data_IF_815914301329
#
_entry.id   IF_815914301329
#
_cell.length_a   1.000
_cell.length_b   1.000
_cell.length_c   1.000
_cell.angle_alpha   90.00
_cell.angle_beta   90.00
_cell.angle_gamma   90.00
#
_symmetry.space_group_name_H-M   'P 1'
#
loop_
_entity.id
_entity.type
_entity.pdbx_description
1 polymer ?
#
# COMPACT_ATOMS: atom_id res chain seq x y z
N UNK A 1 24.41 -6.63 -10.32
CA UNK A 1 24.12 -5.95 -11.30
C UNK A 1 22.74 -6.09 -12.31
N UNK A 2 22.76 -7.05 -13.15
CA UNK A 2 21.55 -8.13 -13.93
C UNK A 2 20.63 -8.40 -12.85
N UNK A 3 20.95 -9.42 -12.10
CA UNK A 3 20.32 -10.31 -10.85
C UNK A 3 19.44 -9.23 -9.99
N UNK A 4 20.40 -7.86 -9.32
CA UNK A 4 19.66 -6.85 -8.33
C UNK A 4 18.43 -6.19 -9.63
N UNK A 5 17.93 -6.34 -10.77
CA UNK A 5 17.48 -5.07 -11.89
C UNK A 5 16.43 -6.31 -11.52
N UNK A 6 16.46 -7.07 -11.84
CA UNK A 6 15.15 -8.52 -12.25
C UNK A 6 14.97 -8.67 -10.95
N UNK A 7 15.37 -8.82 -9.61
CA UNK A 7 15.06 -8.87 -8.41
C UNK A 7 14.14 -8.06 -8.12
N UNK A 8 14.47 -7.02 -7.76
CA UNK A 8 13.80 -5.57 -7.74
C UNK A 8 12.47 -5.23 -8.43
N UNK A 9 12.26 -5.87 -9.10
CA UNK A 9 11.36 -5.56 -10.33
C UNK A 9 10.28 -6.62 -10.33
N UNK A 10 11.14 -7.93 -9.63
CA UNK A 10 10.04 -9.19 -9.19
C UNK A 10 9.22 -8.20 -7.70
N UNK A 11 10.19 -7.97 -6.86
CA UNK A 11 10.15 -7.12 -5.36
C UNK A 11 8.87 -6.18 -5.44
N UNK A 12 8.65 -5.17 -6.66
CA UNK A 12 7.59 -4.27 -6.98
C UNK A 12 6.73 -4.84 -7.46
N UNK A 13 6.92 -6.26 -8.42
CA UNK A 13 5.59 -6.48 -9.04
C UNK A 13 5.41 -7.65 -7.74
N UNK A 14 5.52 -8.13 -6.47
CA UNK A 14 5.25 -8.59 -5.84
C UNK A 14 4.70 -7.48 -4.74
N UNK A 15 5.08 -6.08 -4.78
CA UNK A 15 4.26 -5.06 -3.88
C UNK A 15 3.18 -4.11 -4.21
N UNK A 16 3.54 -4.52 -5.43
CA UNK A 16 1.93 -3.99 -6.25
C UNK A 16 0.53 -4.91 -6.25
N UNK A 17 1.00 -6.33 -6.60
CA UNK A 17 -0.02 -7.14 -6.46
C UNK A 17 -0.79 -7.51 -5.13
N UNK A 18 0.39 -6.71 -4.21
CA UNK A 18 -0.32 -6.75 -2.88
C UNK A 18 -1.15 -5.71 -2.64
N UNK A 19 -0.70 -4.49 -3.10
CA UNK A 19 -1.35 -3.05 -2.74
C UNK A 19 -2.39 -2.79 -3.34
N UNK A 20 -2.65 -3.37 -4.84
CA UNK A 20 -3.80 -3.18 -5.48
C UNK A 20 -5.20 -3.57 -5.08
N UNK A 21 -5.35 -4.51 -3.69
CA UNK A 21 -6.28 -4.18 -3.17
C UNK A 21 -6.97 -3.02 -2.36
N UNK A 22 -6.00 -2.25 -1.80
CA UNK A 22 -6.14 -1.19 -0.69
C UNK A 22 -5.70 0.13 -1.36
N UNK A 23 -5.02 0.34 -2.71
CA UNK A 23 -5.20 1.28 -3.68
C UNK A 23 -5.95 1.48 -4.59
N UNK A 24 -6.16 0.11 -5.37
CA UNK A 24 -7.31 -0.09 -6.45
C UNK A 24 -8.91 -0.27 -6.20
N UNK A 25 -8.63 -1.21 -5.38
CA UNK A 25 -9.66 -2.53 -4.91
C UNK A 25 -10.77 -1.48 -4.17
N UNK A 26 -10.41 -0.35 -3.33
CA UNK A 26 -12.14 0.22 -2.41
C UNK A 26 -12.35 0.85 -3.51
N UNK A 27 -12.06 1.88 -4.91
CA UNK A 27 -12.72 2.60 -5.81
C UNK A 27 -13.64 1.51 -6.42
N UNK A 28 -12.76 0.73 -7.37
CA UNK A 28 -13.59 -0.38 -8.39
C UNK A 28 -14.73 -1.30 -7.82
N UNK A 29 -14.29 -1.43 -6.24
CA UNK A 29 -15.51 -2.59 -6.00
C UNK A 29 -16.39 -1.73 -5.30
N UNK A 30 -16.70 -0.27 -5.01
CA UNK A 30 -17.51 0.22 -4.41
C UNK A 30 -18.32 1.51 -5.38
N UNK A 31 -17.86 1.17 -7.07
CA UNK A 31 -19.02 1.64 -7.87
C UNK A 31 -17.59 1.83 -9.13
N UNK A 32 -16.48 2.29 -9.23
CA UNK A 32 -15.79 2.67 -10.64
C UNK A 32 -15.67 1.38 -11.64
N UNK A 33 -15.64 1.92 -12.99
CA UNK A 33 -15.43 1.04 -13.69
C UNK A 33 -14.04 0.05 -13.91
N UNK A 34 -13.82 -1.40 -13.61
CA UNK A 34 -12.91 -2.07 -13.42
C UNK A 34 -11.54 -2.02 -14.35
N UNK A 35 -12.02 -1.77 -15.58
CA UNK A 35 -11.48 -1.28 -16.91
C UNK A 35 -10.66 -0.19 -17.00
N UNK A 36 -11.33 0.20 -16.76
CA UNK A 36 -10.88 1.96 -16.89
C UNK A 36 -10.15 2.82 -15.53
N UNK A 37 -10.76 2.04 -14.47
CA UNK A 37 -9.92 2.22 -13.16
C UNK A 37 -8.47 1.88 -13.17
N UNK A 38 -8.29 0.36 -13.87
CA UNK A 38 -7.15 -0.14 -14.03
C UNK A 38 -6.27 0.74 -14.87
N UNK A 39 -6.77 0.94 -15.93
CA UNK A 39 -5.45 2.08 -17.16
C UNK A 39 -5.18 3.25 -15.71
N UNK A 40 -6.05 3.75 -15.59
CA UNK A 40 -5.78 4.93 -14.57
C UNK A 40 -5.22 4.90 -13.63
N UNK A 41 -4.85 3.90 -12.63
CA UNK A 41 -4.10 3.54 -12.15
C UNK A 41 -2.53 3.10 -12.46
N UNK A 42 -2.70 2.65 -13.35
CA UNK A 42 -1.32 1.90 -13.89
C UNK A 42 -0.80 3.36 -14.36
N UNK A 43 -1.32 4.51 -14.94
CA UNK A 43 -1.17 5.40 -15.58
C UNK A 43 -0.19 5.72 -14.51
N UNK A 44 -1.32 6.47 -13.55
CA UNK A 44 -1.12 7.55 -11.98
C UNK A 44 0.59 7.13 -11.34
N UNK A 45 -0.10 5.45 -11.00
CA UNK A 45 1.24 4.90 -10.53
C UNK A 45 2.35 5.23 -11.00
N UNK A 46 2.68 4.88 -12.20
CA UNK A 46 4.12 5.12 -13.39
C UNK A 46 3.98 6.47 -13.25
N UNK A 47 3.38 7.88 -13.55
CA UNK A 47 3.70 8.80 -13.37
C UNK A 47 3.93 9.03 -11.82
N UNK A 48 3.68 9.16 -11.04
CA UNK A 48 4.10 8.74 -9.28
C UNK A 48 5.40 8.42 -9.47
N UNK A 49 5.71 7.05 -9.85
CA UNK A 49 7.05 6.12 -9.29
C UNK A 49 8.10 7.28 -10.48
N UNK A 50 7.69 7.62 -11.77
CA UNK A 50 9.04 8.66 -11.98
C UNK A 50 9.10 9.99 -12.15
N UNK A 51 7.89 10.58 -11.35
CA UNK A 51 8.42 12.12 -10.24
C UNK A 51 8.46 12.08 -9.20
N UNK A 52 8.30 10.78 -8.66
CA UNK A 52 9.06 10.95 -6.98
C UNK A 52 10.06 11.47 -6.98
N UNK A 53 10.18 12.48 -5.91
CA UNK A 53 11.19 12.92 -5.40
C UNK A 53 12.03 11.85 -4.55
N UNK A 54 11.48 10.60 -4.25
CA UNK A 54 12.19 9.65 -2.79
C UNK A 54 13.16 8.70 -3.52
N UNK A 55 14.08 9.00 -2.57
CA UNK A 55 15.61 8.11 -2.57
C UNK A 55 14.95 6.58 -3.24
N UNK A 56 15.51 6.28 -4.32
CA UNK A 56 15.56 4.57 -4.37
C UNK A 56 16.32 4.08 -3.48
N UNK A 57 15.86 2.78 -2.83
CA UNK A 57 16.96 2.27 -1.90
C UNK A 57 17.40 1.32 -2.81
N UNK A 58 18.60 1.26 -3.55
CA UNK A 58 19.49 -0.23 -3.56
C UNK A 58 19.92 -1.26 -2.40
N UNK A 59 19.28 -2.61 -2.03
CA UNK A 59 19.50 -3.43 -1.63
C UNK A 59 20.41 -4.44 -2.76
N UNK A 60 21.45 -5.09 -1.76
CA UNK A 60 21.99 -6.14 -2.48
C UNK A 60 21.13 -7.87 -2.42
N UNK A 61 21.92 -8.59 -3.34
CA UNK A 61 21.28 -9.57 -3.62
C UNK A 61 19.67 -10.43 -2.77
N UNK A 62 20.99 -10.48 -2.04
CA UNK A 62 20.49 -11.46 -0.65
C UNK A 62 18.70 -10.73 -0.34
N UNK A 63 18.98 -9.43 0.12
CA UNK A 63 18.17 -9.10 0.96
C UNK A 63 16.60 -8.85 -0.35
N UNK A 64 17.16 -8.74 -1.18
CA UNK A 64 15.78 -9.17 -2.59
C UNK A 64 14.92 -10.37 -2.29
N UNK A 65 16.34 -11.36 -2.02
CA UNK A 65 15.54 -12.78 -1.87
C UNK A 65 15.02 -13.37 -0.79
N UNK A 66 15.63 -12.49 0.10
CA UNK A 66 14.46 -12.49 1.63
C UNK A 66 13.17 -12.21 1.22
N UNK A 67 13.16 -11.05 0.68
CA UNK A 67 11.98 -10.37 0.81
C UNK A 67 10.90 -10.96 -0.35
N UNK A 68 11.10 -11.53 -1.03
CA UNK A 68 10.47 -12.17 -2.01
C UNK A 68 10.00 -13.87 -1.48
N UNK A 69 10.90 -14.64 -0.51
CA UNK A 69 10.44 -15.48 0.10
C UNK A 69 9.44 -15.26 1.48
N UNK A 70 9.95 -14.10 1.84
CA UNK A 70 8.67 -13.57 2.87
C UNK A 70 7.20 -13.09 2.41
N UNK A 71 7.58 -12.67 1.33
CA UNK A 71 6.10 -12.03 0.66
C UNK A 71 5.62 -13.49 0.23
N UNK A 72 5.93 -14.55 -0.41
CA UNK A 72 5.36 -15.81 -0.96
C UNK A 72 4.92 -16.61 0.56
N UNK A 73 6.01 -16.65 1.77
CA UNK A 73 5.44 -17.65 2.84
C UNK A 73 4.01 -16.60 3.37
N UNK A 74 4.34 -15.44 3.76
CA UNK A 74 2.97 -14.71 3.61
C UNK A 74 1.85 -14.47 3.18
N UNK A 75 2.07 -14.91 2.02
CA UNK A 75 1.02 -14.81 1.37
C UNK A 75 0.33 -16.05 1.30
N UNK A 76 0.79 -17.35 1.11
CA UNK A 76 0.43 -18.61 1.46
C UNK A 76 -0.20 -18.78 2.97
N UNK A 77 0.00 -17.90 4.00
CA UNK A 77 -0.62 -18.02 5.12
C UNK A 77 -1.82 -16.49 5.38
N UNK A 78 -1.70 -16.15 4.14
CA UNK A 78 -2.90 -15.12 3.90
C UNK A 78 -2.70 -13.84 4.79
N UNK A 79 -1.49 -13.39 4.81
CA UNK A 79 -1.11 -12.61 5.33
C UNK A 79 -0.48 -11.62 4.35
N UNK A 80 -1.04 -10.08 4.57
CA UNK A 80 -0.22 -9.18 3.62
C UNK A 80 1.11 -8.61 4.25
N UNK A 81 2.21 -9.32 3.38
CA UNK A 81 3.57 -8.29 3.82
C UNK A 81 3.66 -7.01 3.63
N UNK A 82 3.78 -6.14 4.40
CA UNK A 82 4.28 -4.74 4.02
C UNK A 82 5.48 -4.40 3.41
N UNK A 83 6.08 -5.09 2.36
CA UNK A 83 7.21 -5.36 1.62
C UNK A 83 8.14 -3.86 2.18
N UNK A 84 7.45 -2.68 1.98
CA UNK A 84 7.91 -1.41 1.78
C UNK A 84 8.69 -1.24 3.38
N UNK A 85 7.07 -1.37 4.78
CA UNK A 85 8.25 -1.02 5.70
C UNK A 85 9.24 -2.21 6.07
N UNK A 86 9.20 -3.18 5.60
CA UNK A 86 10.33 -4.69 5.81
C UNK A 86 11.56 -4.16 5.16
N UNK A 87 11.23 -3.87 3.87
CA UNK A 87 12.95 -3.12 3.09
C UNK A 87 13.33 -1.55 4.06
N UNK A 88 11.98 -0.98 4.32
CA UNK A 88 13.00 0.47 5.03
C UNK A 88 13.69 -0.29 6.39
N UNK A 89 13.00 -0.99 7.00
CA UNK A 89 13.04 -1.43 8.61
C UNK A 89 14.88 -1.85 8.24
N UNK A 90 15.85 -2.54 6.96
CA UNK A 90 16.84 -3.32 6.55
C UNK A 90 17.74 -2.47 6.35
N UNK A 91 17.46 -1.05 6.14
CA UNK A 91 18.28 0.15 6.30
C UNK A 91 18.27 0.60 7.40
N UNK A 92 17.81 0.20 8.83
CA UNK A 92 17.77 0.86 9.83
C UNK A 92 16.75 2.02 10.33
N UNK A 93 16.42 1.10 11.68
CA UNK A 93 15.02 1.94 11.77
C UNK A 93 15.18 3.22 12.38
N UNK A 94 14.44 4.08 12.16
CA UNK A 94 14.87 5.64 12.48
C UNK A 94 13.18 6.12 13.69
N UNK A 95 13.83 6.87 14.87
CA UNK A 95 12.30 7.55 15.71
C UNK A 95 11.34 7.95 14.83
N UNK A 96 11.68 8.49 13.91
CA UNK A 96 10.83 9.47 12.74
C UNK A 96 9.64 8.07 11.89
N UNK A 97 10.53 6.82 11.38
CA UNK A 97 10.12 5.70 10.43
C UNK A 97 8.72 5.13 11.77
N UNK A 98 9.09 5.18 12.91
CA UNK A 98 8.45 4.15 13.57
C UNK A 98 7.14 5.26 14.05
N UNK A 99 7.48 6.87 14.33
CA UNK A 99 6.15 8.07 14.31
C UNK A 99 5.61 8.01 13.23
N UNK A 100 5.92 7.87 12.28
CA UNK A 100 5.07 7.54 11.04
C UNK A 100 4.19 6.79 11.02
N UNK A 101 4.72 5.33 11.01
CA UNK A 101 4.05 4.16 10.93
C UNK A 101 3.01 3.66 12.00
N UNK A 102 3.09 4.12 13.53
CA UNK A 102 2.16 4.01 14.31
C UNK A 102 1.84 5.10 15.12
N UNK A 103 2.23 6.27 14.70
CA UNK A 103 1.46 7.66 14.99
C UNK A 103 0.00 7.89 13.84
N UNK A 104 0.54 7.81 12.42
CA UNK A 104 -0.43 8.14 11.62
C UNK A 104 -1.85 7.33 11.52
N UNK A 105 -1.88 6.12 12.48
CA UNK A 105 -3.34 5.55 12.26
C UNK A 105 -4.32 6.54 13.42
N UNK A 106 -4.15 7.07 14.10
CA UNK A 106 -4.63 7.40 15.06
C UNK A 106 -5.58 8.51 13.96
N UNK A 107 -5.01 9.83 13.28
CA UNK A 107 -5.58 10.61 11.94
C UNK A 107 -5.96 10.15 11.40
N UNK A 108 -5.52 8.89 10.65
CA UNK A 108 -6.23 8.15 9.46
C UNK A 108 -7.87 7.56 10.09
N UNK A 109 -7.79 7.31 11.38
CA UNK A 109 -9.49 6.67 11.51
C UNK A 109 -10.17 8.17 11.80
N UNK A 110 -9.45 8.96 12.63
CA UNK A 110 -10.20 10.63 12.65
C UNK A 110 -10.57 10.79 10.66
N UNK A 111 -9.72 11.07 10.10
CA UNK A 111 -10.47 11.23 8.87
C UNK A 111 -10.95 10.23 8.23
N UNK A 112 -11.20 8.82 8.65
CA UNK A 112 -12.30 7.73 8.00
C UNK A 112 -13.84 8.16 8.81
N UNK A 113 -13.71 8.57 9.95
CA UNK A 113 -14.95 9.11 11.07
C UNK A 113 -15.51 10.45 10.49
N UNK A 114 -14.44 11.27 10.56
CA UNK A 114 -14.84 12.80 10.19
C UNK A 114 -15.94 12.58 8.45
N UNK A 115 -14.94 12.11 7.53
CA UNK A 115 -14.87 12.74 6.29
C UNK A 115 -16.40 11.52 5.57
N UNK A 116 -16.22 10.12 6.34
CA UNK A 116 -17.12 9.50 5.80
C UNK A 116 -18.66 10.26 6.23
N UNK A 117 -19.04 10.88 7.39
CA UNK A 117 -20.23 11.29 7.00
C UNK A 117 -20.34 12.78 6.55
N UNK A 118 -19.50 13.34 6.16
CA UNK A 118 -19.41 14.60 5.03
C UNK A 118 -20.16 14.40 3.67
N UNK A 119 -18.78 13.88 3.27
CA UNK A 119 -18.24 13.41 1.92
C UNK A 119 -19.32 12.75 0.94
N UNK A 120 -19.91 13.46 -0.19
CA UNK A 120 -21.29 12.85 -0.75
C UNK A 120 -20.48 12.17 -2.00
N UNK A 121 -20.14 11.19 -2.36
CA UNK A 121 -19.46 10.62 -3.49
C UNK A 121 -19.79 11.18 -5.07
N UNK A 122 -19.20 11.05 -5.61
CA UNK A 122 -19.72 11.07 -7.04
C UNK A 122 -18.69 10.08 -7.63
N UNK A 123 -18.57 9.97 -8.82
CA UNK A 123 -17.71 9.09 -9.83
C UNK A 123 -16.71 9.42 -10.11
N UNK A 124 -17.15 10.91 -10.51
CA UNK A 124 -15.72 12.18 -10.89
C UNK A 124 -14.78 11.95 -9.29
N UNK A 125 -15.08 12.28 -8.58
CA UNK A 125 -14.26 12.55 -7.27
C UNK A 125 -13.80 10.78 -7.23
N UNK A 126 -14.50 9.94 -7.36
CA UNK A 126 -14.02 8.50 -7.03
C UNK A 126 -12.50 8.04 -8.28
N UNK A 127 -13.03 9.07 -9.63
CA UNK A 127 -11.81 8.47 -10.04
C UNK A 127 -11.05 9.58 -10.12
N UNK A 128 -10.63 10.66 -10.00
CA UNK A 128 -9.84 11.42 -9.02
C UNK A 128 -8.95 11.24 -7.83
N UNK A 129 -9.83 10.60 -6.80
CA UNK A 129 -9.06 9.71 -5.79
C UNK A 129 -8.19 9.06 -6.59
N UNK A 130 -8.36 8.00 -7.05
CA UNK A 130 -8.21 6.75 -7.40
C UNK A 130 -6.64 7.40 -8.17
N UNK A 131 -6.79 8.36 -9.07
CA UNK A 131 -5.58 8.98 -9.73
C UNK A 131 -4.66 9.29 -8.54
N UNK A 132 -5.01 10.23 -7.52
CA UNK A 132 -4.26 10.90 -6.20
C UNK A 132 -3.94 9.33 -5.37
N UNK A 133 -4.51 8.55 -4.76
CA UNK A 133 -3.94 7.43 -4.06
C UNK A 133 -3.56 6.26 -5.24
N UNK A 134 -3.16 6.53 -6.54
CA UNK A 134 -2.34 5.38 -7.04
C UNK A 134 -0.99 6.30 -7.77
N UNK A 135 -1.22 7.74 -7.78
CA UNK A 135 0.23 8.48 -8.16
C UNK A 135 0.97 8.47 -6.62
N UNK A 136 0.61 8.60 -5.30
CA UNK A 136 1.22 8.46 -4.26
C UNK A 136 1.60 6.87 -3.78
N UNK A 137 1.06 6.41 -4.59
CA UNK A 137 1.57 4.69 -4.18
C UNK A 137 2.69 4.22 -4.95
N UNK A 138 2.88 4.90 -6.33
CA UNK A 138 4.02 5.02 -7.42
C UNK A 138 5.18 5.93 -6.71
N UNK A 139 4.61 7.36 -5.91
CA UNK A 139 5.79 8.04 -5.67
C UNK A 139 6.54 7.44 -4.12
N UNK A 140 5.70 6.89 -3.38
CA UNK A 140 6.12 6.84 -2.01
C UNK A 140 6.44 5.19 -1.90
N UNK A 141 6.28 4.04 -2.38
CA UNK A 141 6.12 2.88 -2.42
C UNK A 141 7.12 1.90 -4.06
N UNK A 142 7.00 2.72 -4.50
CA UNK A 142 7.27 2.04 -5.78
C UNK A 142 8.49 2.63 -6.25
N UNK A 143 8.74 4.05 -6.26
CA UNK A 143 10.01 4.97 -6.09
C UNK A 143 10.85 4.79 -5.39
N UNK A 144 10.53 4.20 -4.18
CA UNK A 144 11.70 3.81 -3.24
C UNK A 144 12.11 2.42 -3.13
N UNK A 145 11.49 1.48 -4.24
CA UNK A 145 12.05 0.24 -4.41
C UNK A 145 12.98 0.33 -5.68
N UNK A 146 11.86 0.74 -6.71
CA UNK A 146 12.55 1.08 -8.18
C UNK A 146 12.05 1.91 -9.15
N UNK A 147 12.98 2.75 -9.92
CA UNK A 147 12.75 3.83 -11.08
C UNK A 147 13.42 3.29 -12.16
N UNK A 148 13.65 2.42 -12.64
CA UNK A 148 14.11 2.38 -13.89
C UNK A 148 12.99 1.61 -15.00
N UNK A 149 13.17 2.62 -16.17
CA UNK A 149 12.28 2.01 -17.13
C UNK A 149 11.85 0.83 -17.11
N UNK A 150 12.23 -0.39 -16.70
CA UNK A 150 11.71 -1.68 -16.65
C UNK A 150 10.21 -1.76 -15.33
N UNK A 151 10.37 -1.26 -14.52
CA UNK A 151 9.43 -0.90 -13.49
C UNK A 151 7.68 -0.92 -13.89
N UNK A 152 7.91 -0.64 -15.71
CA UNK A 152 6.36 -0.92 -16.55
C UNK A 152 5.21 -1.71 -16.33
N UNK A 153 6.62 -2.89 -16.64
CA UNK A 153 5.76 -4.28 -16.44
C UNK A 153 5.48 -4.48 -15.20
N UNK A 154 6.23 -4.80 -13.94
CA UNK A 154 5.56 -4.75 -12.59
C UNK A 154 4.74 -4.13 -12.34
N UNK A 155 4.60 -2.55 -12.63
CA UNK A 155 3.17 -2.36 -11.94
C UNK A 155 1.89 -2.81 -13.09
N UNK A 156 2.41 -2.57 -14.66
CA UNK A 156 1.44 -3.29 -15.15
C UNK A 156 0.27 -4.61 -14.65
N UNK A 157 1.39 -5.22 -14.70
CA UNK A 157 1.39 -6.74 -14.54
C UNK A 157 0.62 -7.09 -13.44
N UNK A 158 1.22 -6.26 -11.89
CA UNK A 158 0.45 -6.35 -10.84
C UNK A 158 -0.49 -6.08 -10.50
N UNK A 159 -1.00 -4.68 -10.84
CA UNK A 159 -2.31 -4.30 -11.09
C UNK A 159 -3.23 -5.32 -11.63
N UNK A 160 -2.92 -5.62 -12.97
CA UNK A 160 -3.71 -6.82 -13.45
C UNK A 160 -4.40 -7.63 -12.92
N UNK A 161 -2.88 -8.84 -12.53
CA UNK A 161 -3.20 -10.07 -11.60
C UNK A 161 -4.01 -9.31 -10.22
N UNK A 162 -3.59 -8.33 -9.66
CA UNK A 162 -3.94 -7.81 -8.44
C UNK A 162 -5.90 -7.48 -8.49
N UNK A 163 -6.26 -7.12 -9.62
CA UNK A 163 -7.99 -6.48 -10.21
C UNK A 163 -8.59 -8.12 -10.42
N UNK A 164 -7.58 -9.40 -10.95
CA UNK A 164 -8.28 -10.21 -11.55
C UNK A 164 -8.14 -11.41 -10.40
N UNK A 165 -7.17 -11.40 -9.64
CA UNK A 165 -6.89 -12.68 -8.71
C UNK A 165 -6.49 -12.12 -7.63
N UNK A 166 -6.75 -11.39 -6.94
CA UNK A 166 -6.89 -10.68 -5.54
C UNK A 166 -8.07 -11.09 -4.65
N UNK A 167 -8.73 -12.20 -4.48
CA UNK A 167 -9.77 -13.01 -4.16
C UNK A 167 -9.45 -13.28 -2.41
N UNK A 168 -7.95 -13.05 -1.75
CA UNK A 168 -8.27 -12.97 -0.67
C UNK A 168 -8.37 -11.89 0.45
N UNK A 169 -8.79 -10.92 0.10
CA UNK A 169 -9.39 -9.84 1.03
C UNK A 169 -10.48 -9.43 0.08
N UNK A 170 -11.48 -10.26 -0.18
CA UNK A 170 -13.09 -10.24 -0.85
C UNK A 170 -14.09 -9.97 0.29
N UNK A 171 -13.38 -9.67 1.93
CA UNK A 171 -14.03 -9.25 2.72
C UNK A 171 -13.98 -7.68 2.76
N UNK A 172 -13.58 -7.06 2.20
CA UNK A 172 -13.52 -5.66 1.88
C UNK A 172 -14.47 -5.39 0.94
N UNK A 173 -15.44 -6.24 0.72
CA UNK A 173 -16.61 -5.83 -0.55
C UNK A 173 -17.75 -4.88 -0.29
N UNK A 174 -17.45 -4.86 1.23
CA UNK A 174 -18.69 -3.94 2.23
C UNK A 174 -18.13 -2.49 1.83
N UNK A 175 -17.36 -1.96 1.44
CA UNK A 175 -17.17 -0.64 1.62
C UNK A 175 -18.34 0.09 0.77
N UNK A 176 -19.06 1.05 1.70
CA UNK A 176 -19.36 2.38 0.91
C UNK A 176 -18.67 3.38 0.17
N UNK A 177 -19.33 3.93 -0.98
CA UNK A 177 -17.96 4.51 -1.94
C UNK A 177 -18.08 5.65 -1.54
N UNK A 178 -18.62 6.46 -0.38
CA UNK A 178 -17.57 7.49 0.81
C UNK A 178 -16.58 6.67 2.13
N UNK A 179 -16.54 5.58 1.95
CA UNK A 179 -15.92 5.05 2.91
C UNK A 179 -14.36 4.72 1.57
N UNK A 180 -14.76 4.09 0.71
CA UNK A 180 -13.73 3.79 0.01
C UNK A 180 -13.25 5.30 -0.57
N UNK A 181 -13.16 6.40 -0.44
CA UNK A 181 -13.44 7.51 -1.08
C UNK A 181 -12.24 8.06 0.17
N UNK A 182 -12.83 7.83 1.27
CA UNK A 182 -12.10 8.31 2.18
C UNK A 182 -11.04 7.51 3.04
N UNK A 183 -10.81 6.41 2.79
CA UNK A 183 -9.49 5.58 3.14
C UNK A 183 -8.51 5.75 2.10
N UNK A 184 -8.78 6.28 0.59
CA UNK A 184 -8.10 6.09 -0.39
C UNK A 184 -7.73 7.64 -0.63
N UNK A 185 -8.05 9.03 0.05
CA UNK A 185 -7.90 10.04 0.33
C UNK A 185 -6.28 10.17 1.63
N UNK A 186 -7.21 9.67 2.54
CA UNK A 186 -6.44 9.41 3.81
C UNK A 186 -4.52 8.68 3.57
N UNK A 187 -5.20 7.80 2.99
CA UNK A 187 -3.73 6.54 2.73
C UNK A 187 -2.69 7.72 1.39
N UNK A 188 -3.55 8.89 0.38
CA UNK A 188 -2.39 9.41 -0.33
C UNK A 188 -2.31 10.43 0.21
N UNK A 189 -2.83 11.25 1.17
CA UNK A 189 -2.19 12.47 2.22
C UNK A 189 -1.49 12.01 3.27
N UNK A 190 -1.27 11.12 3.37
CA UNK A 190 -0.32 10.11 4.55
C UNK A 190 1.12 9.74 3.51
N UNK A 191 0.45 9.32 2.48
CA UNK A 191 2.02 8.90 1.84
C UNK A 191 2.43 10.29 0.74
N UNK A 192 1.83 11.08 0.87
CA UNK A 192 2.73 12.57 0.81
C UNK A 192 3.61 12.92 1.87
N UNK A 193 2.99 12.84 3.11
CA UNK A 193 3.96 13.00 3.84
C UNK A 193 5.02 12.07 4.14
N UNK A 194 4.77 10.73 4.06
CA UNK A 194 6.14 9.89 4.46
C UNK A 194 6.76 9.89 2.75
N UNK A 195 6.53 10.29 1.96
CA UNK A 195 7.42 10.68 0.64
C UNK A 195 7.76 11.92 1.09
N UNK A 196 7.42 13.48 1.78
CA UNK A 196 8.32 14.11 1.91
C UNK A 196 9.13 14.28 2.69
N UNK A 197 9.34 13.13 3.85
CA UNK A 197 10.17 12.61 4.98
C UNK A 197 11.19 11.55 4.49
N UNK A 198 11.01 11.03 3.08
CA UNK A 198 11.69 9.76 2.98
C UNK A 198 11.39 8.72 3.73
N UNK A 199 10.00 8.39 3.96
CA UNK A 199 9.69 6.92 4.91
C UNK A 199 8.11 6.17 3.70
N UNK A 200 8.68 5.26 3.33
CA UNK A 200 7.61 4.51 2.92
C UNK A 200 6.37 4.13 3.63
N UNK A 201 4.98 4.58 3.38
CA UNK A 201 4.04 4.37 4.04
C UNK A 201 3.62 3.04 3.84
N UNK A 202 2.99 2.03 4.81
CA UNK A 202 1.61 1.35 4.85
C UNK A 202 0.56 1.18 4.43
N UNK A 203 0.58 1.53 2.96
CA UNK A 203 -1.25 1.37 2.63
C UNK A 203 -2.14 0.69 3.03
N UNK A 204 -2.08 -0.56 3.52
CA UNK A 204 -2.24 -1.73 3.92
C UNK A 204 -3.09 -0.63 5.47
N UNK A 205 -2.22 -0.44 6.25
CA UNK A 205 -2.82 -0.37 7.72
C UNK A 205 -3.33 1.29 7.74
N UNK A 206 -2.43 2.26 6.52
CA UNK A 206 -3.60 3.19 6.55
C UNK A 206 -4.97 3.32 6.24
N UNK A 207 -5.17 2.63 5.03
CA UNK A 207 -6.80 2.08 4.57
C UNK A 207 -7.76 1.79 5.83
N UNK A 208 -7.13 0.35 6.41
CA UNK A 208 -7.59 -0.43 7.42
C UNK A 208 -8.03 0.90 8.53
N UNK A 209 -6.77 1.19 8.57
CA UNK A 209 -7.42 2.64 9.87
C UNK A 209 -8.30 3.74 9.82
N UNK A 210 -8.57 4.10 8.68
CA UNK A 210 -9.34 5.08 8.03
C UNK A 210 -10.47 4.36 7.54
N UNK A 211 -10.83 2.85 7.66
CA UNK A 211 -12.17 1.65 7.57
C UNK A 211 -12.25 1.99 8.76
N UNK A 212 -11.55 1.91 9.37
CA UNK A 212 -12.40 1.42 11.38
C UNK A 212 -12.99 2.49 11.52
N UNK A 213 -12.48 3.54 11.40
CA UNK A 213 -12.98 5.02 11.83
C UNK A 213 -14.43 5.49 10.87
N UNK A 214 -14.23 5.21 9.66
CA UNK A 214 -15.55 5.24 8.91
C UNK A 214 -16.71 4.33 9.39
N UNK A 215 -16.28 2.87 9.64
CA UNK A 215 -17.34 2.42 10.44
C UNK A 215 -17.77 2.31 11.45
N UNK A 216 -17.06 3.16 12.65
CA UNK A 216 -17.24 3.67 13.74
C UNK A 216 -18.30 5.05 13.52
N UNK A 217 -18.20 5.84 12.16
CA UNK A 217 -18.70 7.00 12.12
C UNK A 217 -20.22 6.79 11.55
N UNK A 218 -20.69 6.00 10.77
CA UNK A 218 -21.90 5.43 10.22
C UNK A 218 -22.44 3.81 10.74
N UNK A 219 -21.96 3.17 11.65
CA UNK A 219 -22.33 1.91 11.87
C UNK A 219 -22.47 0.61 10.49
N UNK A 220 -21.33 0.95 9.14
CA UNK A 220 -22.18 -0.26 8.21
C UNK A 220 -21.22 -1.16 8.82
N UNK A 221 -21.52 -2.72 8.59
CA UNK A 221 -21.34 -3.97 8.79
C UNK A 221 -20.01 -4.11 7.97
N UNK A 222 -18.97 -3.08 8.29
CA UNK A 222 -17.80 -3.28 7.13
C UNK A 222 -16.13 -3.41 7.43
N UNK A 223 -16.04 -3.49 8.41
CA UNK A 223 -14.63 -3.82 9.29
C UNK A 223 -14.72 -4.48 11.06
N UNK A 224 -14.18 -5.67 10.69
CA UNK A 224 -14.54 -6.17 12.13
C UNK A 224 -12.81 -5.56 12.61
N UNK A 225 -12.45 -5.50 13.89
CA UNK A 225 -11.54 -4.65 15.10
C UNK A 225 -10.51 -5.75 14.05
N UNK A 226 -10.90 -7.22 13.76
CA UNK A 226 -9.57 -8.03 13.91
C UNK A 226 -8.89 -8.05 12.17
N UNK A 227 -9.53 -7.17 11.69
CA UNK A 227 -8.81 -6.75 10.04
C UNK A 227 -7.60 -5.80 10.22
N UNK A 228 -8.01 -4.85 11.33
CA UNK A 228 -7.30 -3.40 11.94
C UNK A 228 -6.15 -4.65 12.75
N UNK A 229 -6.29 -5.48 13.76
CA UNK A 229 -5.60 -6.11 13.98
C UNK A 229 -4.24 -6.69 13.63
N UNK A 230 -5.34 -7.61 12.44
CA UNK A 230 -4.28 -8.53 11.59
C UNK A 230 -3.23 -7.35 10.62
N UNK A 231 -3.60 -6.40 10.66
CA UNK A 231 -2.94 -5.16 9.61
C UNK A 231 -1.37 -4.88 10.41
N UNK A 232 -2.43 -4.42 11.61
CA UNK A 232 -0.91 -4.23 12.36
C UNK A 232 -0.54 -5.40 12.83
N UNK A 233 -0.48 -6.30 13.30
CA UNK A 233 0.54 -7.88 13.39
C UNK A 233 1.12 -7.53 12.17
N UNK A 234 0.79 -7.40 11.22
CA UNK A 234 1.78 -7.59 9.76
C UNK A 234 2.98 -6.80 10.03
N UNK A 235 2.40 -5.28 9.99
CA UNK A 235 3.53 -4.01 10.66
C UNK A 235 4.58 -4.69 11.58
N UNK A 236 4.31 -5.24 12.91
CA UNK A 236 5.05 -5.65 13.75
C UNK A 236 5.71 -7.25 13.41
N UNK A 237 5.36 -7.92 12.66
CA UNK A 237 6.23 -9.02 12.00
C UNK A 237 7.08 -8.59 11.18
N UNK A 238 7.03 -7.52 10.11
CA UNK A 238 7.42 -7.20 9.37
C UNK A 238 8.73 -6.24 9.90
N UNK A 239 8.85 -5.91 11.23
CA UNK A 239 9.99 -5.29 11.67
C UNK A 239 10.33 -6.37 12.81
N UNK A 240 9.54 -6.96 13.18
CA UNK A 240 10.69 -8.39 13.66
C UNK A 240 11.22 -9.23 12.48
N UNK A 241 10.87 -9.64 11.42
CA UNK A 241 11.41 -10.68 10.44
C UNK A 241 12.43 -9.18 9.75
N UNK A 242 12.75 -8.40 9.69
CA UNK A 242 13.49 -7.22 9.17
C UNK A 242 14.69 -7.39 10.28
N UNK A 243 14.90 -6.98 11.52
CA UNK A 243 15.82 -7.11 12.48
C UNK A 243 15.74 -8.56 12.49
N UNK A 244 15.36 -10.26 12.65
CA UNK A 244 15.88 -11.44 12.66
C UNK A 244 16.76 -11.34 11.24
N UNK A 245 16.14 -10.93 10.03
CA UNK A 245 17.07 -10.58 8.51
C UNK A 245 18.61 -10.30 8.84
N UNK A 246 18.87 -8.97 9.58
CA UNK A 246 20.10 -8.23 9.40
C UNK A 246 20.93 -9.15 10.51
N UNK A 247 20.00 -9.82 11.87
CA UNK A 247 21.37 -10.77 12.64
C UNK A 247 21.70 -11.96 12.10
N UNK A 248 21.12 -12.59 10.39
CA UNK A 248 21.15 -13.82 10.09
C UNK A 248 22.05 -13.38 8.39
N UNK A 249 22.23 -12.35 8.37
CA UNK A 249 22.91 -11.62 7.16
C UNK A 249 24.18 -10.64 7.66
N UNK A 250 24.14 -10.29 8.27
CA UNK A 250 25.21 -9.20 8.88
C UNK A 250 24.80 -7.43 8.37
#
# INVERSE_FOLDING_TARGET
>A
MLIDSVLSNLVVLALVYNNALVVLGPTVWSGLNPRRALVVAIAAEMAGTFLSPMRTVHFQTDYYIVSLVFYLIFTYVKISLPISVFLYSLRGLTAQSLGLWFGTPVPAFAVGYLISRTLKPSMVLGYLVLVLVSFMFGANNIAFVNKSLYVVVPIAVGNYLGLSFSRWIVRLYAFSFSGAISASLAAAALAALGTALEVPMSFTFLTYSTLLGAAAARRPRIIRVYDFLKALSSILLALFLAYATLLMIG
#
